data_IF_223038849546
#
_entry.id   IF_223038849546
#
_cell.length_a   1.000
_cell.length_b   1.000
_cell.length_c   1.000
_cell.angle_alpha   90.00
_cell.angle_beta   90.00
_cell.angle_gamma   90.00
#
_symmetry.space_group_name_H-M   'P 1'
#
loop_
_entity.id
_entity.type
_entity.pdbx_description
1 polymer ?
#
# COMPACT_ATOMS: atom_id res chain seq x y z
N UNK A 1 -31.98 23.50 39.79
CA UNK A 1 -32.47 22.94 38.82
C UNK A 1 -32.92 23.84 37.64
N UNK A 2 -32.01 23.77 37.31
CA UNK A 2 -32.09 24.69 35.05
C UNK A 2 -31.03 24.10 34.45
N UNK A 3 -31.72 23.51 33.87
CA UNK A 3 -31.20 22.67 32.36
C UNK A 3 -30.27 23.72 31.78
N UNK A 4 -29.13 23.05 31.15
CA UNK A 4 -27.74 23.26 30.83
C UNK A 4 -27.75 22.81 29.37
N UNK A 5 -28.66 24.19 28.52
CA UNK A 5 -28.68 24.15 26.57
C UNK A 5 -27.13 24.35 26.33
N UNK A 6 -26.41 23.08 25.71
CA UNK A 6 -25.48 23.21 25.02
C UNK A 6 -25.05 23.88 23.61
N UNK A 7 -25.09 25.19 23.88
CA UNK A 7 -25.01 25.36 22.00
C UNK A 7 -23.76 25.12 21.64
N UNK A 8 -23.84 23.74 20.27
CA UNK A 8 -22.85 23.93 19.49
C UNK A 8 -22.99 25.03 18.20
N UNK A 9 -21.54 25.34 17.98
CA UNK A 9 -21.33 25.82 16.78
C UNK A 9 -20.84 25.13 15.74
N UNK A 10 -21.80 24.87 14.86
CA UNK A 10 -21.08 24.34 13.58
C UNK A 10 -20.87 24.83 12.38
N UNK A 11 -19.16 25.03 12.54
CA UNK A 11 -18.62 25.50 11.00
C UNK A 11 -18.43 24.74 10.04
N UNK A 12 -19.63 24.04 9.37
CA UNK A 12 -19.60 23.85 8.03
C UNK A 12 -20.77 23.60 7.42
N UNK A 13 -21.83 24.55 8.03
CA UNK A 13 -23.34 24.62 7.37
C UNK A 13 -22.87 26.49 6.91
N UNK A 14 -22.46 26.42 5.71
CA UNK A 14 -22.40 27.60 4.93
C UNK A 14 -23.34 26.96 3.86
N UNK A 15 -24.74 27.68 4.22
CA UNK A 15 -26.26 27.45 2.66
C UNK A 15 -27.48 27.44 3.80
N UNK A 16 -27.63 26.61 4.99
CA UNK A 16 -28.71 26.95 5.94
C UNK A 16 -29.13 27.83 6.81
N UNK A 17 -27.86 28.18 7.43
CA UNK A 17 -28.08 28.94 8.41
C UNK A 17 -28.53 30.58 8.05
N UNK A 18 -28.29 31.18 6.70
CA UNK A 18 -28.31 32.36 6.23
C UNK A 18 -30.06 32.67 5.28
N UNK A 19 -30.46 31.24 5.27
CA UNK A 19 -31.83 31.87 5.25
C UNK A 19 -33.20 31.73 5.75
N UNK A 20 -33.19 31.22 6.86
CA UNK A 20 -34.18 32.05 7.88
C UNK A 20 -34.05 32.88 8.98
N UNK A 21 -33.04 33.58 8.51
CA UNK A 21 -32.37 34.89 9.24
C UNK A 21 -33.29 36.08 8.50
N UNK A 22 -32.96 35.92 7.11
CA UNK A 22 -33.33 37.32 6.50
C UNK A 22 -34.82 37.57 6.20
N UNK A 23 -35.68 36.54 6.49
CA UNK A 23 -37.06 36.61 5.92
C UNK A 23 -38.08 36.28 7.09
N UNK A 24 -38.70 37.13 7.81
CA UNK A 24 -39.43 36.80 9.10
C UNK A 24 -40.74 36.29 8.67
N UNK A 25 -40.92 34.76 7.93
CA UNK A 25 -42.05 34.14 7.58
C UNK A 25 -41.43 32.65 7.75
N UNK A 26 -42.63 32.40 8.73
CA UNK A 26 -42.10 31.02 9.23
C UNK A 26 -42.61 29.67 8.73
N UNK A 27 -42.70 29.81 7.49
CA UNK A 27 -43.37 28.60 6.33
C UNK A 27 -42.43 27.70 5.40
N UNK A 28 -41.58 28.65 4.57
CA UNK A 28 -41.23 27.25 3.54
C UNK A 28 -40.11 26.78 3.98
N UNK A 29 -39.51 26.33 4.97
CA UNK A 29 -37.84 25.85 5.48
C UNK A 29 -38.47 24.48 5.43
N UNK A 30 -39.75 23.87 5.64
CA UNK A 30 -39.91 22.31 6.02
C UNK A 30 -40.12 21.50 4.05
N UNK A 31 -40.62 22.02 3.37
CA UNK A 31 -40.59 21.77 2.56
C UNK A 31 -39.37 21.22 1.25
N UNK A 32 -38.42 22.56 2.16
CA UNK A 32 -36.84 22.60 1.43
C UNK A 32 -36.28 21.57 1.91
N UNK A 33 -36.08 20.61 3.34
CA UNK A 33 -35.84 20.62 4.47
C UNK A 33 -35.88 18.99 3.93
N UNK A 34 -36.98 18.42 3.13
CA UNK A 34 -37.60 17.20 2.85
C UNK A 34 -36.98 17.15 1.39
N UNK A 35 -36.37 17.86 0.66
CA UNK A 35 -35.51 17.42 -0.30
C UNK A 35 -33.66 17.50 -0.33
N UNK A 36 -33.65 17.97 1.19
CA UNK A 36 -31.52 17.95 1.31
C UNK A 36 -31.15 16.42 1.57
N UNK A 37 -30.36 15.98 1.33
CA UNK A 37 -29.86 14.66 1.63
C UNK A 37 -28.83 14.77 2.61
N UNK A 38 -28.80 13.77 3.33
CA UNK A 38 -27.95 13.65 4.75
C UNK A 38 -26.81 14.35 4.75
N UNK A 39 -26.48 15.35 5.39
CA UNK A 39 -25.19 15.89 5.93
C UNK A 39 -23.74 15.65 6.53
N UNK A 40 -23.03 15.62 6.49
CA UNK A 40 -21.87 14.89 7.27
C UNK A 40 -20.74 16.98 7.51
N UNK A 41 -20.77 16.80 9.30
CA UNK A 41 -20.03 18.26 8.97
C UNK A 41 -19.17 17.97 10.37
N UNK A 42 -18.12 18.78 10.55
CA UNK A 42 -17.46 18.73 11.76
C UNK A 42 -18.02 19.96 13.11
N UNK A 43 -17.97 18.65 13.97
CA UNK A 43 -18.19 19.64 15.24
C UNK A 43 -17.72 20.13 16.25
N UNK A 44 -17.41 20.84 16.86
CA UNK A 44 -16.21 21.59 17.70
C UNK A 44 -17.04 22.44 18.95
N UNK A 45 -16.23 22.28 19.97
CA UNK A 45 -16.72 22.76 21.37
C UNK A 45 -16.44 24.69 21.39
N UNK A 46 -17.61 25.21 21.29
CA UNK A 46 -17.66 26.66 20.65
C UNK A 46 -16.66 27.39 21.57
N UNK A 47 -16.40 27.00 23.10
CA UNK A 47 -15.60 27.67 23.97
C UNK A 47 -15.80 29.00 24.19
N UNK A 48 -16.55 29.19 24.51
CA UNK A 48 -17.43 30.67 24.14
C UNK A 48 -16.94 32.12 23.64
N UNK A 49 -17.21 32.16 22.35
CA UNK A 49 -16.31 32.79 21.46
C UNK A 49 -17.99 32.98 20.44
N UNK A 50 -18.20 34.32 19.93
CA UNK A 50 -19.00 34.23 19.06
C UNK A 50 -18.61 34.95 17.90
N UNK A 51 -18.66 34.58 17.30
CA UNK A 51 -18.78 35.13 15.65
C UNK A 51 -17.41 35.02 14.37
N UNK A 52 -16.46 34.20 15.20
CA UNK A 52 -15.37 33.77 14.33
C UNK A 52 -15.50 32.14 13.75
N UNK A 53 -14.61 33.03 12.56
CA UNK A 53 -14.10 31.53 11.83
C UNK A 53 -13.72 30.37 12.83
N UNK A 54 -14.30 29.28 13.01
CA UNK A 54 -14.13 27.98 13.55
C UNK A 54 -12.93 27.53 13.38
N UNK A 55 -12.18 27.49 12.49
CA UNK A 55 -11.41 26.52 11.75
C UNK A 55 -9.98 27.68 12.11
N UNK A 56 -9.81 28.87 11.89
CA UNK A 56 -8.89 29.86 11.65
C UNK A 56 -8.37 29.58 13.82
N UNK A 57 -9.43 29.37 14.22
CA UNK A 57 -9.00 29.59 16.12
C UNK A 57 -9.32 28.63 16.57
N UNK A 58 -10.07 27.36 16.11
CA UNK A 58 -10.25 25.99 16.80
C UNK A 58 -8.63 25.74 16.83
N UNK A 59 -7.66 25.76 16.42
CA UNK A 59 -6.28 25.18 16.49
C UNK A 59 -5.46 25.82 17.18
N UNK A 60 -5.82 27.20 17.61
CA UNK A 60 -5.23 27.68 19.34
C UNK A 60 -5.99 26.98 20.24
N UNK A 61 -7.12 26.88 20.31
CA UNK A 61 -8.31 26.40 21.55
C UNK A 61 -7.56 24.77 21.50
N UNK A 62 -7.24 23.72 20.77
CA UNK A 62 -6.46 22.94 20.73
C UNK A 62 -7.87 21.54 21.75
N UNK A 63 -8.92 21.36 21.43
CA UNK A 63 -9.18 20.54 22.24
C UNK A 63 -10.69 20.36 21.71
N UNK A 64 -10.90 18.58 21.60
CA UNK A 64 -12.55 18.10 20.77
C UNK A 64 -12.63 18.69 19.80
N UNK A 65 -12.91 17.18 18.77
CA UNK A 65 -13.79 17.63 18.00
C UNK A 65 -14.62 16.25 17.55
N UNK A 66 -15.62 16.43 16.29
CA UNK A 66 -16.44 15.07 16.46
C UNK A 66 -17.01 15.58 14.58
N UNK A 67 -16.89 13.88 14.03
CA UNK A 67 -17.62 13.93 13.04
C UNK A 67 -18.86 13.86 13.14
N UNK A 68 -19.81 14.65 12.63
CA UNK A 68 -21.48 14.32 12.68
C UNK A 68 -22.19 13.90 11.71
N UNK A 69 -23.33 13.73 11.55
CA UNK A 69 -24.03 13.20 10.32
C UNK A 69 -25.51 13.93 10.65
N UNK A 70 -26.19 14.90 10.21
CA UNK A 70 -27.57 14.74 10.49
C UNK A 70 -28.32 15.00 8.80
N UNK A 71 -29.33 14.02 9.16
CA UNK A 71 -30.50 13.54 8.22
C UNK A 71 -31.49 15.36 8.16
N UNK A 72 -31.25 16.37 7.73
CA UNK A 72 -32.66 17.39 7.52
C UNK A 72 -33.64 17.16 7.64
N UNK A 73 -34.26 15.85 7.18
CA UNK A 73 -35.41 15.21 6.60
C UNK A 73 -36.27 15.04 8.00
N UNK A 74 -35.33 14.27 9.33
CA UNK A 74 -35.81 14.00 10.09
C UNK A 74 -35.33 14.90 11.17
N UNK A 75 -35.07 16.06 11.40
CA UNK A 75 -34.80 16.75 12.37
C UNK A 75 -35.02 16.25 14.08
N UNK A 76 -36.35 15.84 14.42
CA UNK A 76 -36.14 15.00 15.12
C UNK A 76 -34.69 14.15 15.87
N UNK A 77 -34.36 13.78 14.92
CA UNK A 77 -33.39 12.48 15.43
C UNK A 77 -32.24 13.31 15.61
N UNK A 78 -31.65 14.63 16.04
CA UNK A 78 -30.94 15.37 16.33
C UNK A 78 -29.73 14.71 14.83
N UNK A 79 -28.65 15.49 15.32
CA UNK A 79 -27.45 14.99 14.87
C UNK A 79 -26.40 13.42 15.45
N UNK A 80 -25.86 12.79 14.54
CA UNK A 80 -24.89 11.51 15.39
C UNK A 80 -23.94 11.97 15.49
N UNK A 81 -23.16 11.68 16.48
CA UNK A 81 -21.70 11.27 16.21
C UNK A 81 -21.04 9.97 15.59
N UNK A 82 -20.49 10.40 14.69
CA UNK A 82 -20.10 9.25 13.31
C UNK A 82 -18.26 8.73 13.97
N UNK A 83 -17.50 9.85 14.27
CA UNK A 83 -16.77 9.50 14.68
C UNK A 83 -16.24 10.65 15.83
N UNK A 84 -15.92 10.30 17.07
CA UNK A 84 -15.33 11.39 18.38
C UNK A 84 -14.44 11.54 18.65
N UNK A 85 -13.34 12.66 18.66
CA UNK A 85 -12.20 12.89 18.89
C UNK A 85 -12.35 13.68 20.27
N UNK A 86 -12.05 13.64 21.66
CA UNK A 86 -12.45 14.15 22.49
C UNK A 86 -11.07 15.19 23.02
N UNK A 87 -9.88 14.40 22.56
CA UNK A 87 -8.59 14.86 22.48
C UNK A 87 -7.94 15.57 21.18
N UNK A 88 -8.49 15.34 20.04
CA UNK A 88 -8.03 14.94 19.15
C UNK A 88 -8.84 16.42 18.48
N UNK A 89 -8.11 16.88 17.17
CA UNK A 89 -8.76 17.52 16.24
C UNK A 89 -8.63 17.38 14.48
N UNK A 90 -9.97 17.31 13.70
CA UNK A 90 -10.21 17.29 12.82
C UNK A 90 -10.16 18.98 12.11
N UNK A 91 -9.62 18.32 10.65
CA UNK A 91 -9.52 19.60 10.05
C UNK A 91 -10.06 18.76 8.29
N UNK A 92 -10.22 19.99 7.36
CA UNK A 92 -10.57 19.68 6.17
C UNK A 92 -11.33 18.87 5.35
N UNK A 93 -12.40 18.39 5.76
CA UNK A 93 -13.19 17.01 5.41
C UNK A 93 -13.76 17.30 3.92
N UNK A 94 -13.22 16.17 3.23
CA UNK A 94 -14.53 15.60 1.73
C UNK A 94 -15.11 14.68 1.69
N UNK A 95 -16.06 14.61 1.24
CA UNK A 95 -16.59 13.62 0.70
C UNK A 95 -16.22 12.77 -0.46
N UNK A 96 -16.09 11.30 -0.35
CA UNK A 96 -16.00 10.40 -1.86
C UNK A 96 -17.45 10.73 -2.77
N UNK A 97 -17.38 10.38 -3.95
CA UNK A 97 -18.55 10.67 -5.07
C UNK A 97 -19.00 9.68 -5.06
N UNK A 98 -19.07 8.74 -4.55
CA UNK A 98 -20.49 7.86 -3.93
C UNK A 98 -20.90 8.07 -2.25
N UNK A 99 -20.31 8.85 -1.75
CA UNK A 99 -21.09 9.44 -0.30
C UNK A 99 -20.92 8.42 0.67
N UNK A 100 -20.46 6.94 0.23
CA UNK A 100 -19.67 6.15 1.12
C UNK A 100 -18.57 6.30 2.22
N UNK A 101 -17.56 7.41 1.39
CA UNK A 101 -16.66 7.74 2.87
C UNK A 101 -16.21 8.92 2.86
N UNK A 102 -15.50 9.26 3.91
CA UNK A 102 -15.11 10.51 4.31
C UNK A 102 -13.63 10.82 4.49
N UNK A 103 -12.78 11.70 4.09
CA UNK A 103 -11.40 11.79 3.86
C UNK A 103 -11.60 13.30 4.66
N UNK A 104 -10.60 13.27 6.01
CA UNK A 104 -10.32 14.56 6.86
C UNK A 104 -9.22 14.67 7.38
N UNK A 105 -8.80 15.67 8.05
CA UNK A 105 -6.78 15.81 8.42
C UNK A 105 -7.59 15.82 9.63
N UNK A 106 -6.75 14.80 10.49
CA UNK A 106 -6.90 15.15 11.73
C UNK A 106 -5.08 14.78 12.59
N UNK A 107 -5.61 15.27 14.15
CA UNK A 107 -4.49 15.12 14.85
C UNK A 107 -4.65 14.49 16.36
N UNK A 108 -4.65 13.42 16.89
CA UNK A 108 -5.18 12.45 17.67
C UNK A 108 -5.10 12.99 19.19
N UNK A 109 -4.18 13.26 19.39
CA UNK A 109 -3.70 14.03 21.11
C UNK A 109 -2.90 15.22 20.72
N UNK A 110 -3.63 16.29 20.61
CA UNK A 110 -2.80 17.80 20.57
C UNK A 110 -1.86 18.23 21.61
N UNK A 111 -2.12 17.46 22.95
CA UNK A 111 -1.52 17.57 24.45
C UNK A 111 0.03 17.50 24.04
N UNK A 112 0.06 16.19 23.13
CA UNK A 112 1.64 15.62 23.07
C UNK A 112 1.98 16.66 21.61
N UNK A 113 2.85 17.50 21.52
CA UNK A 113 3.84 18.14 20.85
C UNK A 113 4.46 17.52 19.69
N UNK A 114 4.33 16.47 19.61
CA UNK A 114 4.95 15.69 18.66
C UNK A 114 4.02 15.05 17.62
N UNK A 115 2.89 15.44 17.91
CA UNK A 115 1.82 14.73 17.04
C UNK A 115 1.57 16.05 15.60
N UNK A 116 1.40 15.89 14.90
CA UNK A 116 0.73 16.66 13.42
C UNK A 116 -0.04 16.33 13.10
N UNK A 117 -0.69 16.97 12.34
CA UNK A 117 -1.85 16.74 11.16
C UNK A 117 -1.89 16.15 9.79
N UNK A 118 -2.40 14.84 10.25
CA UNK A 118 -2.31 13.75 9.19
C UNK A 118 -3.65 13.35 8.19
N UNK A 119 -3.31 12.87 6.68
CA UNK A 119 -4.71 12.86 6.15
C UNK A 119 -4.71 11.73 6.47
N UNK A 120 -6.17 11.40 7.26
CA UNK A 120 -7.08 10.01 7.12
C UNK A 120 -8.54 9.79 5.81
N UNK A 121 -8.43 8.52 5.70
CA UNK A 121 -9.46 8.48 4.96
C UNK A 121 -10.10 7.42 5.96
N UNK A 122 -11.06 7.21 6.02
CA UNK A 122 -12.12 6.65 6.24
C UNK A 122 -12.80 5.71 5.05
N UNK A 123 -11.89 4.56 4.31
CA UNK A 123 -11.87 3.48 3.99
C UNK A 123 -10.37 3.12 3.32
N UNK A 124 -9.53 1.95 4.14
CA UNK A 124 -8.36 1.69 4.34
C UNK A 124 -8.24 1.25 3.12
N UNK A 125 -6.61 1.66 2.42
CA UNK A 125 -5.79 0.96 2.27
C UNK A 125 -4.29 1.76 2.53
N UNK A 126 -3.87 1.86 3.24
CA UNK A 126 -2.11 1.86 3.04
C UNK A 126 -0.92 1.19 4.04
N UNK A 127 0.43 1.14 3.50
CA UNK A 127 0.75 -0.52 3.98
C UNK A 127 1.99 0.08 4.87
N UNK A 128 2.14 1.47 5.81
CA UNK A 128 3.28 1.08 6.19
C UNK A 128 3.56 2.20 7.47
N UNK A 129 2.36 1.95 8.21
CA UNK A 129 3.00 2.11 9.70
C UNK A 129 2.45 0.97 10.75
N UNK A 130 2.55 0.86 11.85
CA UNK A 130 1.96 -0.19 12.97
C UNK A 130 0.33 -0.54 13.17
N UNK A 131 0.22 -1.53 12.58
CA UNK A 131 -1.26 -2.17 12.54
C UNK A 131 -1.66 -3.07 13.69
N UNK A 132 -2.70 -3.02 14.66
CA UNK A 132 -3.43 -3.63 14.93
C UNK A 132 -4.49 -4.07 13.91
N UNK A 133 -5.42 -5.25 13.90
CA UNK A 133 -6.71 -5.60 13.13
C UNK A 133 -7.87 -5.59 13.75
N UNK A 134 -8.78 -4.89 13.84
CA UNK A 134 -9.51 -4.92 14.94
C UNK A 134 -10.64 -5.04 14.01
N UNK A 135 -11.86 -6.10 14.38
CA UNK A 135 -13.23 -5.54 13.57
C UNK A 135 -14.27 -5.17 14.46
N UNK A 136 -15.19 -4.47 14.77
CA UNK A 136 -16.56 -4.24 15.18
C UNK A 136 -18.04 -4.12 14.03
N UNK A 137 -18.98 -4.41 14.69
CA UNK A 137 -20.33 -4.65 14.26
C UNK A 137 -20.40 -2.87 14.29
N UNK A 138 -21.26 -2.62 13.16
CA UNK A 138 -21.96 -0.95 13.38
C UNK A 138 -22.55 -0.18 13.94
N UNK A 139 -23.40 -1.31 15.04
CA UNK A 139 -23.83 -0.94 16.07
C UNK A 139 -23.18 -1.01 17.38
N UNK A 140 -22.06 -1.71 17.21
CA UNK A 140 -20.79 -0.98 18.09
C UNK A 140 -20.80 -2.26 19.14
N UNK A 141 -21.33 -3.58 18.20
CA UNK A 141 -21.16 -5.08 19.11
C UNK A 141 -19.73 -5.66 18.02
N UNK A 142 -19.13 -6.39 18.91
CA UNK A 142 -18.03 -7.67 18.53
C UNK A 142 -17.20 -7.05 17.84
N UNK A 143 -16.47 -6.24 19.29
CA UNK A 143 -15.00 -5.92 18.84
C UNK A 143 -14.03 -7.32 19.43
N UNK A 144 -13.18 -7.32 18.44
CA UNK A 144 -12.37 -8.39 18.03
C UNK A 144 -11.15 -8.08 17.34
N UNK A 145 -9.77 -8.56 18.08
CA UNK A 145 -8.47 -8.46 17.49
C UNK A 145 -8.21 -9.58 16.63
N UNK A 146 -7.55 -9.73 15.26
CA UNK A 146 -7.77 -10.23 14.45
C UNK A 146 -6.16 -10.50 13.82
N UNK A 147 -4.82 -9.84 14.44
CA UNK A 147 -3.71 -10.00 13.70
C UNK A 147 -2.78 -8.57 14.64
N UNK A 148 -1.80 -8.66 14.76
CA UNK A 148 -0.69 -7.69 15.39
C UNK A 148 1.20 -7.90 14.62
N UNK A 149 1.03 -6.79 13.91
CA UNK A 149 2.35 -6.92 13.18
C UNK A 149 3.22 -5.82 14.05
N UNK A 150 4.47 -5.85 14.44
CA UNK A 150 5.71 -4.91 14.97
C UNK A 150 6.89 -4.34 14.06
N UNK A 151 6.61 -3.15 13.45
CA UNK A 151 6.98 -2.66 12.23
C UNK A 151 7.93 -1.70 12.50
N UNK A 152 9.41 -1.46 12.18
CA UNK A 152 10.30 -0.85 12.50
C UNK A 152 10.62 0.98 12.35
N UNK A 153 9.80 1.13 11.19
CA UNK A 153 10.51 2.51 10.62
C UNK A 153 8.96 3.56 10.79
N UNK A 154 9.21 4.69 10.92
CA UNK A 154 8.25 5.76 11.45
C UNK A 154 8.00 7.14 10.08
N UNK A 155 7.28 8.20 10.54
CA UNK A 155 6.71 8.49 9.26
C UNK A 155 7.99 8.91 8.12
N UNK A 156 7.10 9.18 6.90
CA UNK A 156 7.81 9.56 5.68
C UNK A 156 7.75 11.17 5.46
N UNK A 157 8.51 11.70 5.17
CA UNK A 157 8.37 13.31 4.80
C UNK A 157 7.92 13.03 3.18
N UNK A 158 7.05 14.53 2.84
CA UNK A 158 6.56 14.97 1.63
C UNK A 158 7.61 14.82 0.16
N UNK A 159 7.25 13.99 -0.74
CA UNK A 159 8.22 13.62 -1.93
C UNK A 159 9.77 12.65 -1.68
N UNK A 160 9.50 12.14 -0.19
CA UNK A 160 10.58 11.04 -0.37
C UNK A 160 10.39 9.95 -0.72
N UNK A 161 9.14 9.72 -1.18
CA UNK A 161 8.24 7.94 -1.03
C UNK A 161 7.65 7.92 -2.68
N UNK A 162 7.51 7.00 -2.93
CA UNK A 162 6.47 6.52 -4.48
C UNK A 162 7.19 7.01 -5.64
N UNK A 163 6.82 6.83 -6.65
CA UNK A 163 7.36 7.27 -8.08
C UNK A 163 7.93 8.24 -7.99
N UNK A 164 7.99 9.39 -7.48
CA UNK A 164 8.69 10.86 -7.63
C UNK A 164 10.04 10.39 -6.64
N UNK A 165 10.48 9.90 -6.09
CA UNK A 165 12.01 9.28 -5.43
C UNK A 165 12.75 7.88 -6.08
N UNK A 166 11.31 7.25 -7.02
CA UNK A 166 11.85 6.18 -7.63
C UNK A 166 12.87 6.48 -9.00
N UNK A 167 14.71 5.65 -8.26
CA UNK A 167 15.47 5.76 -9.51
C UNK A 167 14.65 4.68 -10.92
N UNK A 168 13.50 4.11 -10.72
CA UNK A 168 13.14 3.53 -12.11
C UNK A 168 12.65 4.56 -13.02
N UNK A 169 11.70 5.26 -12.31
CA UNK A 169 11.22 6.85 -12.92
C UNK A 169 12.10 7.20 -14.11
N UNK A 170 13.28 7.79 -13.22
CA UNK A 170 14.71 7.88 -13.64
C UNK A 170 15.16 8.03 -14.92
N UNK A 171 15.15 6.50 -14.91
CA UNK A 171 15.62 5.31 -15.98
C UNK A 171 14.29 5.54 -17.50
N UNK A 172 13.05 5.58 -16.43
CA UNK A 172 12.30 6.07 -17.93
C UNK A 172 12.30 6.78 -18.51
N UNK A 173 12.40 8.25 -18.07
CA UNK A 173 12.53 9.54 -18.32
C UNK A 173 13.66 9.70 -19.09
N UNK A 174 14.56 9.08 -18.77
CA UNK A 174 15.89 9.18 -19.35
C UNK A 174 16.40 8.33 -20.66
N UNK A 175 15.09 7.54 -20.95
CA UNK A 175 14.87 6.56 -22.24
C UNK A 175 15.92 5.87 -22.10
N UNK A 176 16.12 5.11 -21.00
CA UNK A 176 17.42 3.97 -20.41
C UNK A 176 17.64 3.28 -21.38
N UNK A 177 19.16 2.96 -22.30
CA UNK A 177 19.33 2.26 -23.70
C UNK A 177 18.35 2.62 -24.77
N UNK A 178 18.14 3.86 -25.00
CA UNK A 178 17.28 4.03 -26.15
C UNK A 178 15.69 3.18 -26.19
N UNK A 179 15.17 2.73 -24.80
CA UNK A 179 14.09 2.41 -25.41
C UNK A 179 12.66 3.50 -24.98
N UNK A 180 12.26 3.89 -25.60
CA UNK A 180 11.01 4.53 -25.59
C UNK A 180 9.63 3.95 -24.93
N UNK A 181 9.55 4.73 -24.16
CA UNK A 181 8.30 4.40 -23.29
C UNK A 181 6.73 5.31 -23.91
N UNK A 182 5.40 4.32 -24.04
CA UNK A 182 4.40 5.05 -24.56
C UNK A 182 4.06 5.50 -22.77
N UNK A 183 2.93 6.79 -23.11
CA UNK A 183 2.97 7.39 -21.59
C UNK A 183 1.79 6.63 -20.98
N UNK A 184 1.07 5.57 -21.56
CA UNK A 184 0.27 4.52 -21.01
C UNK A 184 1.00 3.76 -19.82
N UNK A 185 2.13 3.20 -20.58
CA UNK A 185 2.72 2.21 -19.94
C UNK A 185 3.46 2.56 -18.88
N UNK A 186 4.19 4.18 -19.28
CA UNK A 186 4.71 4.81 -17.98
C UNK A 186 3.73 5.31 -16.98
N UNK A 187 2.61 5.66 -17.16
CA UNK A 187 1.73 5.89 -16.18
C UNK A 187 1.49 4.50 -15.50
N UNK A 188 1.30 3.55 -16.37
CA UNK A 188 1.06 2.24 -15.40
C UNK A 188 1.92 1.83 -14.21
N UNK A 189 3.38 2.30 -14.95
CA UNK A 189 4.54 1.73 -13.61
C UNK A 189 4.44 3.06 -12.75
N UNK A 190 3.90 4.09 -13.11
CA UNK A 190 4.12 4.83 -12.12
C UNK A 190 2.92 4.31 -11.16
N UNK A 191 1.89 4.24 -11.34
CA UNK A 191 0.96 4.19 -10.75
C UNK A 191 1.03 2.82 -9.41
N UNK A 192 1.80 1.78 -10.53
CA UNK A 192 1.99 0.68 -9.50
C UNK A 192 2.90 0.96 -8.56
N UNK A 193 4.05 1.85 -8.67
CA UNK A 193 4.77 2.73 -7.70
C UNK A 193 4.14 2.73 -6.61
N UNK A 194 2.98 3.94 -6.86
CA UNK A 194 2.52 4.69 -5.87
C UNK A 194 1.44 3.94 -5.42
N UNK A 195 1.35 3.03 -5.96
CA UNK A 195 -0.06 1.76 -5.28
C UNK A 195 0.86 1.14 -3.87
N UNK A 196 2.15 1.55 -3.83
CA UNK A 196 3.25 0.99 -3.15
C UNK A 196 3.23 -0.34 -3.64
N UNK A 197 3.59 -0.73 -4.63
CA UNK A 197 3.84 -2.23 -5.40
C UNK A 197 3.27 -3.06 -4.72
N UNK A 198 2.00 -2.83 -5.58
CA UNK A 198 0.40 -4.21 -4.92
C UNK A 198 1.43 -5.21 -5.26
N UNK A 199 1.12 -5.93 -3.86
CA UNK A 199 1.30 -7.91 -3.94
C UNK A 199 0.15 -8.36 -4.09
N UNK A 200 0.35 -10.01 -4.20
CA UNK A 200 -0.93 -10.68 -4.46
C UNK A 200 -2.25 -9.85 -3.75
N UNK A 201 -3.05 -9.90 -4.68
CA UNK A 201 -4.65 -9.90 -4.10
C UNK A 201 -5.44 -11.21 -3.51
N UNK A 202 -4.50 -12.07 -2.94
CA UNK A 202 -5.05 -13.17 -2.85
C UNK A 202 -3.86 -13.68 -1.67
N UNK A 203 -4.65 -14.49 -1.02
CA UNK A 203 -4.20 -15.45 -0.13
C UNK A 203 -3.71 -17.13 -0.52
N UNK A 204 -4.53 -17.56 -1.61
CA UNK A 204 -4.38 -18.63 -2.15
C UNK A 204 -2.65 -19.02 -2.67
N UNK A 205 -2.59 -20.47 -2.74
CA UNK A 205 -1.09 -20.77 -2.88
C UNK A 205 -1.57 -21.98 -4.00
N UNK A 206 -0.71 -21.65 -5.08
CA UNK A 206 -0.58 -23.39 -5.66
C UNK A 206 0.67 -23.81 -5.02
N UNK A 207 1.54 -23.28 -4.25
CA UNK A 207 2.35 -23.98 -3.82
C UNK A 207 3.01 -23.77 -2.26
N UNK A 208 1.59 -24.85 -1.64
CA UNK A 208 1.69 -24.69 -0.26
C UNK A 208 2.54 -25.12 0.65
N UNK A 209 3.80 -25.73 0.31
CA UNK A 209 4.65 -26.56 0.96
C UNK A 209 5.90 -26.19 0.74
N UNK A 210 5.92 -24.79 -0.05
CA UNK A 210 6.81 -23.90 -0.11
C UNK A 210 7.11 -22.99 1.00
N UNK A 211 8.31 -22.15 0.96
CA UNK A 211 8.08 -20.82 1.75
C UNK A 211 7.49 -20.24 1.24
N UNK A 212 6.34 -19.50 2.19
CA UNK A 212 5.26 -18.25 1.79
C UNK A 212 4.29 -18.65 0.78
N UNK A 213 4.10 -20.23 0.49
CA UNK A 213 3.69 -20.71 -0.40
C UNK A 213 3.43 -20.59 -1.61
N UNK A 214 4.65 -20.26 -2.20
CA UNK A 214 4.64 -19.38 -3.57
C UNK A 214 5.94 -19.22 -3.91
N UNK A 215 7.13 -20.09 -3.59
CA UNK A 215 8.34 -20.23 -3.87
C UNK A 215 8.52 -21.18 -4.94
N UNK A 216 9.61 -20.78 -6.30
CA UNK A 216 9.42 -21.40 -7.82
C UNK A 216 10.76 -22.04 -7.49
N UNK A 217 11.29 -22.13 -6.31
CA UNK A 217 13.24 -22.80 -6.60
C UNK A 217 13.41 -24.04 -5.74
N UNK A 218 11.81 -24.04 -4.86
CA UNK A 218 11.83 -25.57 -4.12
C UNK A 218 10.35 -26.38 -4.51
N UNK A 219 10.70 -27.59 -3.80
CA UNK A 219 9.06 -28.61 -4.12
C UNK A 219 8.65 -28.44 -3.18
N UNK A 220 9.44 -28.07 -1.98
CA UNK A 220 9.08 -27.75 -0.74
C UNK A 220 9.71 -27.11 0.44
N UNK A 221 9.53 -27.23 1.80
CA UNK A 221 10.39 -26.37 2.81
C UNK A 221 11.64 -26.98 2.82
N UNK A 222 11.79 -28.48 2.54
CA UNK A 222 12.60 -28.95 2.92
C UNK A 222 13.74 -29.76 2.08
N UNK A 223 12.90 -29.18 0.32
CA UNK A 223 13.16 -29.84 -0.98
C UNK A 223 13.20 -28.73 -1.98
N UNK A 224 14.92 -28.25 -2.16
CA UNK A 224 14.96 -27.40 -3.68
C UNK A 224 14.44 -28.14 -5.37
N UNK A 225 14.10 -27.16 -6.03
CA UNK A 225 13.57 -27.94 -7.01
C UNK A 225 15.02 -28.73 -7.97
N UNK A 226 14.32 -29.22 -8.64
CA UNK A 226 15.32 -30.09 -9.47
C UNK A 226 15.74 -29.46 -10.47
N UNK A 227 15.57 -28.55 -10.99
CA UNK A 227 16.08 -26.99 -12.15
C UNK A 227 17.04 -26.37 -11.14
N UNK A 228 16.78 -25.84 -10.19
CA UNK A 228 17.54 -25.20 -8.97
C UNK A 228 18.74 -26.02 -8.78
N UNK A 229 18.59 -27.37 -8.22
CA UNK A 229 19.61 -28.09 -8.06
C UNK A 229 21.31 -28.17 -9.41
N UNK A 230 20.16 -28.35 -10.41
CA UNK A 230 21.45 -28.41 -11.55
C UNK A 230 21.86 -27.14 -11.97
N UNK A 231 21.13 -25.58 -11.74
CA UNK A 231 21.86 -24.33 -11.66
C UNK A 231 22.74 -24.32 -10.56
N UNK A 232 21.97 -24.53 -9.44
CA UNK A 232 23.51 -24.87 -8.72
C UNK A 232 24.72 -25.04 -8.52
N UNK A 233 24.46 -26.81 -9.19
CA UNK A 233 25.82 -27.27 -9.35
C UNK A 233 26.55 -26.86 -10.40
N UNK A 234 25.98 -26.57 -11.99
CA UNK A 234 26.88 -25.62 -12.66
C UNK A 234 27.52 -24.32 -12.22
N UNK A 235 27.01 -23.11 -11.14
CA UNK A 235 27.05 -22.17 -10.48
C UNK A 235 28.28 -22.38 -9.59
N UNK A 236 28.43 -23.66 -8.67
CA UNK A 236 29.14 -24.21 -7.51
C UNK A 236 30.34 -24.48 -8.44
N UNK A 237 30.30 -25.32 -9.37
CA UNK A 237 31.49 -25.64 -10.23
C UNK A 237 32.41 -24.29 -11.32
N UNK A 238 31.69 -23.44 -11.46
CA UNK A 238 31.67 -22.55 -11.89
C UNK A 238 32.52 -20.99 -11.45
N UNK A 239 31.32 -20.46 -10.98
CA UNK A 239 31.05 -19.45 -10.44
C UNK A 239 31.52 -19.16 -8.74
N UNK A 240 31.26 -19.96 -8.26
CA UNK A 240 31.14 -20.05 -6.24
C UNK A 240 32.66 -19.16 -5.74
N UNK A 241 33.77 -19.92 -6.73
CA UNK A 241 35.29 -18.89 -6.28
C UNK A 241 35.00 -17.29 -5.87
N UNK A 242 34.22 -17.20 -7.10
CA UNK A 242 33.98 -15.02 -6.83
C UNK A 242 33.01 -14.99 -5.70
N UNK A 243 31.56 -15.90 -5.74
CA UNK A 243 30.09 -15.75 -5.14
C UNK A 243 30.11 -16.34 -3.93
N UNK A 244 30.87 -17.31 -3.44
CA UNK A 244 30.97 -17.69 -1.99
C UNK A 244 31.69 -17.36 -0.95
N UNK A 245 31.81 -15.76 -0.90
CA UNK A 245 32.44 -14.96 -0.01
C UNK A 245 31.21 -14.07 0.72
N UNK A 246 31.86 -14.06 1.81
CA UNK A 246 31.14 -13.23 3.44
C UNK A 246 30.87 -12.21 2.77
N UNK A 247 31.10 -11.30 1.50
CA UNK A 247 31.42 -10.13 1.17
C UNK A 247 30.22 -9.58 -0.18
N UNK A 248 29.85 -10.63 -0.62
CA UNK A 248 29.22 -10.87 -2.18
C UNK A 248 27.86 -11.26 -1.69
N UNK A 249 26.61 -10.83 -2.26
CA UNK A 249 25.42 -11.41 -2.30
C UNK A 249 25.57 -12.93 -2.83
N UNK A 250 24.83 -13.65 -2.37
CA UNK A 250 24.26 -15.00 -2.93
C UNK A 250 23.58 -14.41 -3.98
N UNK A 251 23.53 -15.75 -5.40
CA UNK A 251 22.54 -15.90 -6.20
C UNK A 251 21.12 -16.16 -5.74
N UNK A 252 20.82 -14.30 -5.50
CA UNK A 252 19.00 -14.60 -5.11
C UNK A 252 18.54 -14.37 -5.83
N UNK A 253 16.71 -14.49 -5.86
CA UNK A 253 15.76 -14.81 -6.75
C UNK A 253 15.92 -13.57 -7.73
N UNK A 254 15.76 -12.28 -7.57
CA UNK A 254 16.33 -11.35 -8.30
C UNK A 254 17.09 -11.21 -9.77
N UNK A 255 17.74 -12.21 -9.58
CA UNK A 255 19.39 -12.39 -10.62
C UNK A 255 18.73 -13.54 -11.86
N UNK A 256 17.17 -14.51 -11.61
CA UNK A 256 16.55 -15.42 -12.58
C UNK A 256 15.97 -14.72 -12.84
N UNK A 257 15.19 -14.84 -13.98
CA UNK A 257 14.30 -14.38 -14.69
C UNK A 257 13.77 -15.11 -15.22
N UNK A 258 12.82 -16.03 -14.41
CA UNK A 258 11.97 -17.29 -15.11
C UNK A 258 10.87 -16.73 -16.03
N UNK A 259 10.77 -15.79 -16.25
CA UNK A 259 9.67 -15.08 -17.38
C UNK A 259 10.21 -14.96 -18.60
N UNK A 260 11.63 -14.71 -18.89
CA UNK A 260 12.66 -14.57 -19.71
C UNK A 260 13.89 -15.14 -19.57
N UNK A 261 14.18 -16.49 -19.64
CA UNK A 261 15.52 -16.47 -18.84
C UNK A 261 16.67 -16.25 -19.77
N UNK A 262 16.54 -16.10 -20.60
CA UNK A 262 17.98 -15.53 -21.58
C UNK A 262 18.45 -13.71 -20.91
N UNK A 263 17.17 -13.68 -20.04
CA UNK A 263 17.63 -11.64 -19.72
C UNK A 263 17.83 -12.24 -17.89
N UNK A 264 18.33 -13.30 -17.32
CA UNK A 264 18.61 -13.17 -16.28
C UNK A 264 20.29 -12.99 -15.73
N UNK A 265 19.73 -12.58 -14.71
CA UNK A 265 21.10 -11.51 -14.62
C UNK A 265 22.20 -12.25 -14.05
N UNK A 266 22.78 -13.84 -13.29
CA UNK A 266 23.61 -14.64 -13.74
C UNK A 266 24.19 -15.09 -14.64
N UNK A 267 23.65 -15.25 -16.18
CA UNK A 267 23.74 -15.36 -17.38
C UNK A 267 24.30 -13.77 -17.85
N UNK A 268 23.40 -12.64 -17.87
CA UNK A 268 24.14 -11.73 -18.74
C UNK A 268 25.09 -10.27 -17.96
N UNK A 269 25.59 -11.04 -16.70
CA UNK A 269 26.53 -10.10 -16.35
C UNK A 269 27.93 -10.32 -16.88
N UNK A 270 28.12 -11.38 -17.20
CA UNK A 270 29.58 -11.95 -17.84
C UNK A 270 29.82 -12.10 -19.26
N UNK A 271 28.15 -12.41 -19.68
CA UNK A 271 27.76 -11.82 -21.19
C UNK A 271 28.95 -11.02 -22.10
N UNK A 272 29.51 -11.32 -22.92
CA UNK A 272 29.96 -10.03 -23.79
C UNK A 272 29.03 -8.86 -24.03
N UNK A 273 29.43 -7.49 -24.22
CA UNK A 273 29.08 -6.35 -24.83
C UNK A 273 27.78 -6.84 -26.31
N UNK A 274 29.26 -7.23 -26.98
CA UNK A 274 28.81 -7.59 -28.62
C UNK A 274 27.91 -8.81 -28.41
N UNK A 275 27.71 -9.68 -27.34
CA UNK A 275 26.57 -11.16 -27.26
C UNK A 275 25.57 -10.38 -26.69
N UNK A 276 25.17 -9.12 -26.57
CA UNK A 276 24.33 -8.21 -25.93
C UNK A 276 24.26 -8.47 -24.34
N UNK A 277 25.36 -9.19 -23.83
CA UNK A 277 25.44 -9.01 -22.54
C UNK A 277 25.84 -7.36 -21.72
N UNK A 278 25.96 -7.53 -20.39
CA UNK A 278 26.26 -6.35 -19.36
C UNK A 278 28.52 -6.51 -19.52
N UNK A 279 29.15 -7.67 -19.69
CA UNK A 279 30.66 -7.05 -19.84
C UNK A 279 31.33 -7.11 -19.00
N UNK A 280 30.60 -6.89 -17.37
CA UNK A 280 31.19 -6.96 -16.12
C UNK A 280 32.30 -7.96 -15.61
N UNK A 281 33.19 -7.74 -16.86
CA UNK A 281 34.54 -8.63 -16.74
C UNK A 281 35.55 -7.73 -15.54
N UNK A 282 34.86 -7.32 -14.47
CA UNK A 282 35.88 -6.09 -13.33
C UNK A 282 36.69 -7.83 -12.49
N UNK A 283 37.98 -7.41 -12.84
CA UNK A 283 38.96 -8.49 -12.16
C UNK A 283 38.84 -7.96 -10.76
N UNK A 284 38.66 -8.11 -9.84
CA UNK A 284 38.91 -8.28 -8.31
C UNK A 284 39.16 -8.95 -7.53
N UNK A 285 40.42 -8.40 -6.89
CA UNK A 285 41.43 -9.07 -5.37
C UNK A 285 42.41 -10.32 -6.38
N UNK A 286 42.72 -10.02 -7.88
CA UNK A 286 43.42 -11.06 -8.70
C UNK A 286 42.69 -12.03 -8.97
N UNK A 287 41.23 -12.27 -9.24
CA UNK A 287 40.59 -13.65 -9.63
C UNK A 287 39.38 -12.62 -10.81
N UNK A 288 39.20 -13.42 -12.06
CA UNK A 288 38.45 -12.71 -13.16
C UNK A 288 37.18 -14.07 -13.05
N UNK A 289 36.10 -13.46 -13.18
CA UNK A 289 35.12 -13.80 -13.04
C UNK A 289 35.03 -14.68 -14.29
N UNK A 290 34.11 -15.77 -14.40
CA UNK A 290 34.10 -16.72 -16.07
C UNK A 290 33.46 -15.68 -16.79
N UNK A 291 33.92 -15.90 -17.91
CA UNK A 291 33.50 -14.98 -18.93
C UNK A 291 32.69 -15.64 -19.88
N UNK A 292 31.27 -15.36 -20.52
CA UNK A 292 30.78 -15.60 -21.36
C UNK A 292 31.42 -14.93 -22.98
N UNK A 293 32.06 -15.44 -23.75
CA UNK A 293 32.32 -14.30 -25.06
C UNK A 293 31.09 -14.38 -26.04
N UNK A 294 30.21 -15.16 -25.87
CA UNK A 294 28.95 -15.38 -26.74
C UNK A 294 28.38 -16.38 -26.49
N UNK A 295 27.04 -16.59 -26.70
CA UNK A 295 25.61 -17.58 -26.14
C UNK A 295 26.19 -18.57 -26.56
N UNK A 296 27.25 -19.16 -26.80
CA UNK A 296 27.81 -20.67 -27.59
C UNK A 296 28.32 -21.27 -26.40
N UNK A 297 28.67 -20.76 -25.36
CA UNK A 297 29.56 -20.79 -24.06
C UNK A 297 28.58 -21.84 -23.14
N UNK A 298 29.68 -23.30 -23.27
CA UNK A 298 28.73 -24.34 -22.57
C UNK A 298 28.60 -24.51 -21.12
N UNK A 299 29.10 -23.36 -20.29
CA UNK A 299 28.65 -22.80 -19.29
C UNK A 299 27.01 -22.15 -19.33
N UNK A 300 27.16 -20.88 -20.24
CA UNK A 300 26.14 -20.32 -20.25
C UNK A 300 25.05 -21.12 -20.57
N UNK A 301 25.14 -22.32 -21.54
CA UNK A 301 24.25 -22.67 -21.77
C UNK A 301 23.74 -23.71 -20.89
N UNK A 302 24.67 -24.28 -19.95
CA UNK A 302 24.15 -25.24 -19.20
C UNK A 302 23.32 -24.68 -18.12
N UNK A 303 23.95 -23.21 -17.51
CA UNK A 303 23.21 -22.26 -16.61
C UNK A 303 21.41 -22.22 -16.93
N UNK A 304 21.80 -21.70 -18.72
CA UNK A 304 20.23 -21.51 -19.61
C UNK A 304 19.53 -22.18 -20.03
N UNK A 305 20.13 -23.40 -19.58
CA UNK A 305 19.22 -24.97 -19.61
C UNK A 305 18.35 -24.86 -18.62
N UNK A 306 19.10 -25.45 -17.48
CA UNK A 306 18.33 -25.10 -16.19
C UNK A 306 17.24 -23.98 -15.75
N UNK A 307 17.34 -22.58 -16.08
CA UNK A 307 16.77 -21.82 -15.71
C UNK A 307 15.03 -22.49 -16.90
N UNK A 308 15.80 -22.36 -17.80
CA UNK A 308 14.81 -22.64 -19.09
C UNK A 308 13.63 -23.72 -18.41
N UNK A 309 14.03 -24.95 -17.76
CA UNK A 309 13.21 -25.84 -16.53
C UNK A 309 12.61 -25.45 -16.20
N UNK A 310 13.07 -24.11 -15.05
CA UNK A 310 12.55 -23.51 -14.11
C UNK A 310 11.45 -23.03 -14.61
N UNK A 311 11.45 -22.30 -15.73
CA UNK A 311 10.12 -21.43 -16.61
C UNK A 311 9.18 -22.79 -17.14
N UNK A 312 9.89 -23.46 -17.55
CA UNK A 312 8.57 -24.88 -17.40
C UNK A 312 8.01 -25.38 -16.65
N UNK A 313 8.86 -25.44 -15.40
CA UNK A 313 8.21 -25.77 -14.11
C UNK A 313 7.23 -24.91 -13.22
N UNK A 314 7.76 -23.40 -13.42
CA UNK A 314 6.38 -22.39 -12.98
C UNK A 314 5.32 -22.15 -14.36
N UNK A 315 5.70 -22.50 -15.10
CA UNK A 315 4.52 -22.49 -16.62
C UNK A 315 3.49 -23.31 -16.36
N UNK A 316 4.16 -24.96 -16.08
CA UNK A 316 2.87 -25.98 -15.29
C UNK A 316 2.38 -25.80 -14.01
N UNK A 317 3.22 -24.86 -13.66
CA UNK A 317 2.60 -24.94 -12.52
C UNK A 317 2.54 -23.35 -11.80
N UNK A 318 2.13 -22.76 -12.67
CA UNK A 318 1.53 -21.07 -11.86
C UNK A 318 1.24 -20.62 -10.70
N UNK A 319 2.52 -19.48 -10.14
CA UNK A 319 1.90 -18.52 -9.03
C UNK A 319 0.19 -18.13 -9.46
N UNK A 320 -0.11 -17.70 -8.31
CA UNK A 320 -1.60 -17.61 -7.90
C UNK A 320 -1.79 -15.91 -9.06
N UNK A 321 -0.86 -15.22 -9.00
CA UNK A 321 -1.14 -14.15 -9.91
C UNK A 321 -0.73 -14.29 -11.51
N UNK A 322 -0.50 -15.94 -11.60
CA UNK A 322 -0.32 -15.29 -13.36
C UNK A 322 -1.51 -16.41 -13.89
N UNK A 323 -1.85 -16.13 -15.19
CA UNK A 323 -2.52 -16.82 -15.80
C UNK A 323 -2.24 -17.92 -15.56
N UNK A 324 -3.89 -18.74 -15.56
CA UNK A 324 -3.74 -20.40 -15.43
C UNK A 324 -3.66 -20.73 -14.17
N UNK A 325 -3.49 -20.33 -13.26
CA UNK A 325 -3.06 -20.60 -11.86
C UNK A 325 -4.35 -21.26 -10.82
N UNK A 326 -3.82 -22.63 -10.62
CA UNK A 326 -5.51 -23.17 -9.68
C UNK A 326 -4.70 -23.35 -8.44
N UNK A 327 -5.46 -22.49 -7.46
CA UNK A 327 -5.33 -22.19 -6.19
C UNK A 327 -5.46 -24.08 -5.78
N UNK A 328 -4.59 -24.38 -4.67
CA UNK A 328 -4.17 -25.63 -4.07
C UNK A 328 -5.92 -25.56 -2.48
N UNK A 329 -6.66 -26.09 -2.86
CA UNK A 329 -7.58 -25.90 -1.70
C UNK A 329 -7.14 -26.25 -0.58
N UNK A 330 -6.74 -24.99 0.77
CA UNK A 330 -5.97 -25.52 2.03
C UNK A 330 -7.20 -25.99 2.80
N UNK A 331 -6.89 -26.95 3.92
CA UNK A 331 -7.41 -26.99 5.03
C UNK A 331 -7.58 -25.86 5.72
N UNK A 332 -7.86 -24.68 6.37
CA UNK A 332 -7.51 -23.35 6.98
C UNK A 332 -9.05 -23.55 7.81
N UNK A 333 -8.57 -24.33 8.79
CA UNK A 333 -8.88 -24.29 10.71
C UNK A 333 -8.79 -22.89 11.22
N UNK A 334 -9.65 -21.81 10.47
CA UNK A 334 -10.03 -20.54 11.74
C UNK A 334 -10.14 -20.96 13.35
N UNK A 335 -9.56 -21.57 13.80
CA UNK A 335 -10.62 -22.15 14.93
C UNK A 335 -11.89 -21.61 14.89
N UNK A 336 -12.88 -22.00 16.10
CA UNK A 336 -14.53 -21.96 16.03
C UNK A 336 -14.08 -20.50 16.78
N UNK A 337 -15.42 -19.79 16.03
CA UNK A 337 -15.79 -18.63 16.60
C UNK A 337 -16.06 -18.39 17.99
N UNK A 338 -15.54 -18.08 18.99
CA UNK A 338 -16.40 -18.20 20.51
C UNK A 338 -17.37 -16.91 20.36
#
# INVERSE_FOLDING_TARGET
>A
MRTAQLRASVITIIVLTAMSAARGEGAPLEAELKQCPPVVFIRRPAQGRKGTNGTMLGQRTKIGSAICTYDPRHPERGAKTIFDAPEGFILDMSLSYDAQKVLFSFMDNIREEKDSFHIWEYQDKNIFCTQGLWTINPDGTRLQLIYINTGPTGNFQPLQSGSWASKLTELIESEHAGVKMDDQSRRRIYVWIDSNVPYYSTWDMSRPYTMGGRDTWAENKNTMASWYLEFETVFKSNCASCHNSTDKPKIDHTWINLTRPQFSRALNAHLSEQAGGLGLAKTKRNQSPPLFEDRSDPVYLAMLRAIRQGKKALDAKPRVDMPGATAVAQQRDFGKLY
#
